data_IF_430168947800
#
_entry.id   IF_430168947800
#
_cell.length_a   1.000
_cell.length_b   1.000
_cell.length_c   1.000
_cell.angle_alpha   90.00
_cell.angle_beta   90.00
_cell.angle_gamma   90.00
#
_symmetry.space_group_name_H-M   'P 1'
#
loop_
_entity.id
_entity.type
_entity.pdbx_description
1 polymer ?
#
# COMPACT_ATOMS: atom_id res chain seq x y z
N UNK A 1 24.62 -69.29 -37.92
CA UNK A 1 23.87 -68.97 -39.40
C UNK A 1 22.29 -68.98 -39.02
N UNK A 2 21.68 -67.95 -39.97
CA UNK A 2 22.03 -66.49 -40.89
C UNK A 2 21.08 -66.04 -40.05
N UNK A 3 21.40 -65.01 -40.28
CA UNK A 3 21.81 -63.59 -41.45
C UNK A 3 20.74 -62.23 -41.55
N UNK A 4 20.72 -61.27 -42.09
CA UNK A 4 19.93 -60.60 -42.29
C UNK A 4 19.55 -58.98 -41.43
N UNK A 5 20.64 -58.12 -42.01
CA UNK A 5 20.68 -57.08 -42.70
C UNK A 5 18.93 -56.57 -43.10
N UNK A 6 18.96 -55.47 -43.85
CA UNK A 6 20.02 -54.15 -43.68
C UNK A 6 18.44 -52.48 -43.51
N UNK A 7 19.22 -51.97 -43.47
CA UNK A 7 18.88 -50.40 -43.65
C UNK A 7 19.69 -49.18 -43.24
N UNK A 8 20.19 -48.58 -44.05
CA UNK A 8 20.80 -47.37 -43.82
C UNK A 8 19.75 -46.86 -44.22
N UNK A 9 20.07 -45.31 -43.87
CA UNK A 9 20.78 -44.05 -44.65
C UNK A 9 20.27 -43.01 -43.06
N UNK A 10 21.36 -41.81 -42.45
CA UNK A 10 21.98 -41.21 -43.21
C UNK A 10 21.09 -39.69 -43.51
N UNK A 11 20.94 -38.57 -42.80
CA UNK A 11 21.96 -37.69 -42.00
C UNK A 11 22.76 -37.19 -43.44
N UNK A 12 22.36 -35.90 -43.27
CA UNK A 12 22.93 -34.59 -43.89
C UNK A 12 22.00 -33.23 -44.25
N UNK A 13 22.53 -32.47 -44.00
CA UNK A 13 22.17 -31.20 -44.31
C UNK A 13 22.12 -30.66 -45.95
N UNK A 14 21.10 -29.94 -45.94
CA UNK A 14 21.46 -28.74 -47.33
C UNK A 14 21.34 -28.05 -46.84
N UNK A 15 21.71 -26.67 -46.27
CA UNK A 15 21.70 -25.14 -46.67
C UNK A 15 20.34 -24.51 -48.01
N UNK A 16 19.67 -24.17 -47.94
CA UNK A 16 18.82 -23.63 -49.18
C UNK A 16 18.92 -22.06 -48.94
N UNK A 17 19.98 -21.15 -49.60
CA UNK A 17 19.98 -19.57 -49.17
C UNK A 17 18.61 -19.35 -50.50
N UNK A 18 17.55 -18.78 -49.29
CA UNK A 18 16.54 -17.86 -50.14
C UNK A 18 17.15 -16.20 -50.46
N UNK A 19 17.78 -16.40 -51.65
CA UNK A 19 17.67 -14.77 -52.28
C UNK A 19 16.76 -14.19 -52.56
N UNK A 20 16.43 -13.16 -51.51
CA UNK A 20 15.63 -12.19 -51.23
C UNK A 20 15.98 -11.06 -52.26
N UNK A 21 15.63 -10.62 -53.44
CA UNK A 21 15.87 -9.31 -54.02
C UNK A 21 15.17 -7.90 -53.40
N UNK A 22 16.62 -7.56 -52.59
CA UNK A 22 16.00 -6.01 -52.26
C UNK A 22 15.83 -5.24 -53.58
N UNK A 23 14.46 -5.04 -53.85
CA UNK A 23 14.29 -4.05 -55.16
C UNK A 23 14.37 -2.22 -54.50
N UNK A 24 16.29 -2.38 -55.32
CA UNK A 24 16.00 -1.06 -54.73
C UNK A 24 15.31 0.24 -55.23
N UNK A 25 14.64 1.12 -54.87
CA UNK A 25 13.55 2.15 -54.71
C UNK A 25 14.48 3.38 -54.40
N UNK A 26 15.01 4.38 -55.06
CA UNK A 26 15.59 5.04 -55.58
C UNK A 26 15.90 6.06 -54.09
N UNK A 27 17.07 6.68 -54.30
CA UNK A 27 16.87 8.25 -53.42
C UNK A 27 16.28 9.47 -54.11
N UNK A 28 15.64 10.29 -53.37
CA UNK A 28 15.22 11.29 -54.41
C UNK A 28 16.35 12.57 -53.90
N UNK A 29 16.79 13.34 -54.65
CA UNK A 29 18.28 14.14 -54.76
C UNK A 29 17.38 15.48 -53.66
N UNK A 30 18.71 15.42 -52.27
CA UNK A 30 18.63 16.90 -51.89
C UNK A 30 18.49 18.50 -52.38
N UNK A 31 17.93 18.81 -51.87
CA UNK A 31 17.27 20.35 -52.22
C UNK A 31 17.91 21.54 -50.85
N UNK A 32 18.72 22.59 -51.39
CA UNK A 32 19.58 23.75 -50.66
C UNK A 32 18.87 24.04 -49.98
N UNK A 33 19.43 24.14 -48.75
CA UNK A 33 19.48 25.60 -47.98
C UNK A 33 18.47 26.51 -48.14
N UNK A 34 17.57 26.61 -47.30
CA UNK A 34 16.58 28.05 -47.87
C UNK A 34 16.30 28.66 -46.20
N UNK A 35 17.34 29.85 -45.57
CA UNK A 35 17.25 30.23 -43.66
C UNK A 35 15.48 30.43 -44.01
N UNK A 36 14.84 30.32 -43.25
CA UNK A 36 14.10 31.31 -42.51
C UNK A 36 14.23 31.29 -41.27
N UNK A 37 15.20 31.68 -40.24
CA UNK A 37 15.18 31.96 -38.65
C UNK A 37 13.79 31.79 -37.96
N UNK A 38 13.02 31.46 -37.83
CA UNK A 38 11.69 30.92 -36.58
C UNK A 38 12.39 32.06 -35.66
N UNK A 39 11.43 33.08 -35.21
CA UNK A 39 12.13 33.93 -34.02
C UNK A 39 12.25 32.20 -32.78
N UNK A 40 12.87 31.85 -32.59
CA UNK A 40 13.13 31.13 -31.02
C UNK A 40 12.17 32.14 -29.68
N UNK A 41 11.24 31.64 -30.03
CA UNK A 41 10.05 32.36 -28.81
C UNK A 41 11.05 31.48 -27.73
N UNK A 42 11.86 32.17 -26.52
CA UNK A 42 12.62 32.35 -25.50
C UNK A 42 11.43 32.01 -24.58
N UNK A 43 11.03 30.93 -24.57
CA UNK A 43 10.06 30.72 -23.17
C UNK A 43 10.75 30.77 -22.34
N UNK A 44 10.59 32.41 -21.84
CA UNK A 44 11.01 32.66 -20.19
C UNK A 44 10.40 31.41 -19.68
N UNK A 45 11.31 31.00 -18.94
CA UNK A 45 11.64 29.96 -17.79
C UNK A 45 11.16 30.77 -17.17
N UNK A 46 9.57 30.85 -16.24
CA UNK A 46 9.28 31.10 -14.93
C UNK A 46 9.88 30.00 -14.12
N UNK A 47 11.41 31.14 -13.53
CA UNK A 47 11.61 30.03 -12.07
C UNK A 47 10.56 29.78 -11.30
N UNK A 48 10.05 28.48 -11.05
CA UNK A 48 8.88 28.58 -10.03
C UNK A 48 9.01 29.03 -8.73
N UNK A 49 8.11 29.81 -8.77
CA UNK A 49 8.20 30.70 -6.84
C UNK A 49 8.58 29.32 -6.07
N UNK A 50 10.20 29.80 -5.63
CA UNK A 50 10.64 28.55 -4.68
C UNK A 50 9.70 27.33 -3.92
N UNK A 51 9.06 27.67 -3.36
CA UNK A 51 8.18 26.78 -2.61
C UNK A 51 7.18 26.56 -2.54
N UNK A 52 6.11 27.14 -3.04
CA UNK A 52 4.64 27.21 -2.94
C UNK A 52 4.02 26.23 -4.23
N UNK A 53 5.19 26.43 -5.37
CA UNK A 53 4.50 25.64 -6.78
C UNK A 53 5.51 24.25 -6.29
N UNK A 54 6.33 24.15 -5.61
CA UNK A 54 6.70 22.52 -5.39
C UNK A 54 5.91 21.94 -4.45
N UNK A 55 5.56 22.42 -3.40
CA UNK A 55 4.76 22.38 -2.46
C UNK A 55 3.09 21.92 -2.53
N UNK A 56 2.60 22.14 -3.92
CA UNK A 56 1.48 22.42 -4.63
C UNK A 56 1.37 21.13 -5.65
N UNK A 57 2.60 21.13 -5.80
CA UNK A 57 3.29 20.24 -7.48
C UNK A 57 3.02 18.71 -6.21
N UNK A 58 3.61 18.54 -5.09
CA UNK A 58 3.76 17.55 -4.09
C UNK A 58 2.25 16.87 -3.85
N UNK A 59 1.71 17.73 -3.25
CA UNK A 59 0.14 17.44 -2.82
C UNK A 59 -0.90 16.97 -4.03
N UNK A 60 -0.28 17.59 -5.33
CA UNK A 60 -1.23 17.00 -6.23
C UNK A 60 -0.94 15.80 -7.50
N UNK A 61 0.57 15.40 -6.53
CA UNK A 61 0.91 14.19 -7.25
C UNK A 61 0.33 13.30 -6.48
N UNK A 62 0.42 13.27 -5.05
CA UNK A 62 -0.20 12.58 -3.89
C UNK A 62 -1.73 12.52 -4.46
N UNK A 63 -2.79 13.62 -4.15
CA UNK A 63 -3.54 13.21 -4.53
C UNK A 63 -4.47 12.38 -5.80
N UNK A 64 -3.39 12.30 -6.92
CA UNK A 64 -3.58 11.75 -8.43
C UNK A 64 -3.64 10.41 -7.37
N UNK A 65 -2.19 10.11 -7.27
CA UNK A 65 -2.54 8.58 -6.51
C UNK A 65 -3.69 7.73 -5.73
N UNK A 66 -4.14 8.86 -5.00
CA UNK A 66 -4.97 8.27 -3.99
C UNK A 66 -6.55 8.43 -4.46
N UNK A 67 -6.56 9.28 -5.44
CA UNK A 67 -8.24 9.14 -6.69
C UNK A 67 -7.27 8.19 -7.32
N UNK A 68 -6.61 7.98 -7.85
CA UNK A 68 -6.24 6.72 -8.93
C UNK A 68 -6.65 5.43 -7.90
N UNK A 69 -6.10 5.20 -6.73
CA UNK A 69 -6.16 3.95 -5.86
C UNK A 69 -7.95 3.71 -5.42
N UNK A 70 -8.20 4.82 -4.92
CA UNK A 70 -9.97 4.92 -4.46
C UNK A 70 -10.58 4.68 -5.96
N UNK A 71 -10.18 5.16 -7.27
CA UNK A 71 -11.40 4.80 -8.39
C UNK A 71 -10.69 3.49 -8.75
N UNK A 72 -9.84 2.29 -9.01
CA UNK A 72 -10.22 1.06 -8.87
C UNK A 72 -10.68 0.68 -8.20
N UNK A 73 -10.38 1.19 -6.80
CA UNK A 73 -10.92 0.35 -5.28
C UNK A 73 -12.71 0.20 -5.68
N UNK A 74 -13.28 1.53 -5.76
CA UNK A 74 -14.95 1.56 -6.14
C UNK A 74 -14.91 0.83 -7.47
N UNK A 75 -14.44 0.97 -8.08
CA UNK A 75 -14.80 -0.10 -9.50
C UNK A 75 -14.81 -1.37 -8.98
N UNK A 76 -13.52 -2.04 -8.45
CA UNK A 76 -13.91 -3.50 -8.70
C UNK A 76 -14.29 -3.92 -7.04
N UNK A 77 -14.16 -3.25 -5.72
CA UNK A 77 -14.82 -3.50 -4.63
C UNK A 77 -14.07 -4.71 -3.64
N UNK A 78 -12.76 -5.45 -4.51
CA UNK A 78 -12.54 -6.65 -4.78
C UNK A 78 -11.71 -6.34 -3.24
N UNK A 79 -10.81 -5.40 -2.98
CA UNK A 79 -9.73 -5.47 -1.95
C UNK A 79 -10.55 -5.33 -0.30
N UNK A 80 -11.71 -3.94 -0.93
CA UNK A 80 -12.56 -3.72 0.60
C UNK A 80 -13.25 -4.96 0.82
N UNK A 81 -14.15 -5.43 -0.42
CA UNK A 81 -14.54 -6.51 0.32
C UNK A 81 -14.09 -7.74 0.99
N UNK A 82 -13.28 -8.24 -0.18
CA UNK A 82 -12.38 -9.82 0.85
C UNK A 82 -11.62 -9.01 2.00
N UNK A 83 -11.52 -7.86 2.14
CA UNK A 83 -10.73 -7.00 3.71
C UNK A 83 -11.56 -7.15 4.77
N UNK A 84 -12.94 -6.31 4.07
CA UNK A 84 -14.44 -6.52 5.39
C UNK A 84 -14.36 -7.65 5.85
N UNK A 85 -14.64 -8.03 4.81
CA UNK A 85 -14.97 -9.83 5.16
C UNK A 85 -14.39 -10.75 5.95
N UNK A 86 -13.03 -10.85 5.53
CA UNK A 86 -12.30 -11.05 6.77
C UNK A 86 -12.09 -10.79 7.84
N UNK A 87 -12.04 -9.19 8.15
CA UNK A 87 -11.86 -8.76 9.60
C UNK A 87 -13.31 -8.64 9.96
N UNK A 88 -14.56 -8.80 9.56
CA UNK A 88 -15.76 -9.35 10.29
C UNK A 88 -15.64 -10.61 10.75
N UNK A 89 -15.12 -11.77 10.02
CA UNK A 89 -15.32 -13.09 10.09
C UNK A 89 -14.22 -13.21 11.49
N UNK A 90 -12.89 -12.66 11.62
CA UNK A 90 -12.13 -12.65 12.53
C UNK A 90 -12.54 -12.19 13.80
N UNK A 91 -14.00 -10.87 13.92
CA UNK A 91 -14.06 -10.49 14.65
C UNK A 91 -15.27 -11.60 15.48
N UNK A 92 -15.97 -12.16 14.33
CA UNK A 92 -17.03 -13.11 14.85
C UNK A 92 -16.66 -14.65 14.90
N UNK A 93 -15.49 -14.91 14.78
CA UNK A 93 -14.87 -16.40 15.30
C UNK A 93 -14.22 -15.72 16.67
N UNK A 94 -13.65 -14.59 17.05
CA UNK A 94 -13.24 -14.30 18.76
C UNK A 94 -15.12 -14.02 19.48
N UNK A 95 -15.53 -13.43 18.81
CA UNK A 95 -17.10 -13.21 19.88
C UNK A 95 -17.44 -14.10 20.32
N UNK A 96 -17.82 -15.54 19.65
CA UNK A 96 -18.64 -16.76 19.54
C UNK A 96 -17.81 -17.92 19.90
N UNK A 97 -16.18 -17.93 19.90
CA UNK A 97 -15.33 -18.90 20.51
C UNK A 97 -15.12 -17.95 22.04
N UNK A 98 -15.17 -16.88 22.60
CA UNK A 98 -14.91 -16.04 23.92
C UNK A 98 -16.07 -15.88 24.87
N UNK A 99 -17.11 -16.37 24.17
CA UNK A 99 -18.54 -15.99 25.14
C UNK A 99 -18.80 -17.26 26.23
N UNK A 100 -18.03 -16.70 27.68
CA UNK A 100 -17.98 -17.65 28.70
C UNK A 100 -19.03 -17.04 29.48
N UNK A 101 -20.07 -17.41 29.84
CA UNK A 101 -20.97 -17.40 31.06
C UNK A 101 -21.97 -16.27 30.53
N UNK A 102 -22.12 -15.38 29.72
CA UNK A 102 -22.86 -14.35 29.09
C UNK A 102 -22.47 -13.09 29.95
N UNK A 103 -21.25 -12.83 29.25
CA UNK A 103 -20.14 -11.59 30.46
C UNK A 103 -18.84 -11.52 29.44
N UNK A 104 -19.14 -10.61 28.24
CA UNK A 104 -17.58 -10.39 28.22
C UNK A 104 -16.06 -10.46 29.02
N UNK A 105 -15.50 -11.14 28.98
CA UNK A 105 -14.52 -10.57 29.60
C UNK A 105 -13.69 -8.93 29.16
N UNK A 106 -13.99 -8.45 30.27
CA UNK A 106 -13.20 -6.82 30.27
C UNK A 106 -11.90 -7.22 29.56
N UNK A 107 -12.04 -5.80 28.70
CA UNK A 107 -10.70 -5.52 28.45
C UNK A 107 -10.51 -6.51 26.90
N UNK A 108 -11.32 -7.70 26.49
CA UNK A 108 -10.70 -8.62 25.58
C UNK A 108 -11.61 -7.94 24.35
N UNK A 109 -12.40 -6.97 24.46
CA UNK A 109 -13.15 -6.55 22.90
C UNK A 109 -12.16 -5.40 22.16
N UNK A 110 -11.64 -4.48 22.83
CA UNK A 110 -10.05 -4.31 22.59
C UNK A 110 -9.29 -4.97 21.88
N UNK A 111 -8.64 -5.99 22.17
CA UNK A 111 -8.23 -6.73 22.08
C UNK A 111 -8.44 -7.81 20.64
N UNK A 112 -9.36 -7.48 20.81
CA UNK A 112 -10.16 -8.43 18.93
C UNK A 112 -10.55 -7.25 17.84
N UNK A 113 -11.04 -5.96 18.33
CA UNK A 113 -10.77 -5.26 17.74
C UNK A 113 -9.02 -4.90 17.05
N UNK A 114 -8.26 -4.44 17.51
CA UNK A 114 -6.81 -4.07 17.23
C UNK A 114 -6.46 -5.43 16.45
N UNK A 115 -6.39 -6.70 16.60
CA UNK A 115 -5.99 -8.16 15.81
C UNK A 115 -6.98 -8.20 14.44
N UNK A 116 -8.43 -7.77 14.64
CA UNK A 116 -8.72 -7.62 13.39
C UNK A 116 -8.27 -6.60 12.38
N UNK A 117 -8.24 -5.49 12.92
CA UNK A 117 -7.73 -4.33 12.29
C UNK A 117 -6.03 -4.85 11.82
N UNK A 118 -5.45 -5.43 12.47
CA UNK A 118 -3.64 -5.49 11.91
C UNK A 118 -3.87 -6.89 11.25
N UNK A 119 -4.24 -7.68 11.08
CA UNK A 119 -4.74 -8.63 10.08
C UNK A 119 -5.36 -8.19 8.89
N UNK A 120 -6.43 -7.56 8.60
CA UNK A 120 -6.73 -7.10 8.08
C UNK A 120 -5.68 -5.83 6.68
N UNK A 121 -5.55 -4.99 8.11
CA UNK A 121 -4.10 -4.18 7.47
C UNK A 121 -3.11 -5.11 6.51
N UNK A 122 -2.54 -6.34 7.37
CA UNK A 122 -1.84 -7.07 6.75
C UNK A 122 -1.90 -7.32 5.21
N UNK A 123 -3.37 -7.83 4.93
CA UNK A 123 -3.95 -8.65 3.83
C UNK A 123 -4.43 -7.04 2.90
N UNK A 124 -4.41 -6.25 3.29
CA UNK A 124 -4.95 -4.94 2.37
C UNK A 124 -3.56 -4.61 1.88
N UNK A 125 -2.88 -4.34 2.92
CA UNK A 125 -1.35 -4.20 2.42
C UNK A 125 -0.95 -5.20 1.28
N UNK A 126 -0.63 -6.51 1.56
CA UNK A 126 -0.04 -7.26 0.51
C UNK A 126 -1.15 -7.53 -0.80
N UNK A 127 -2.61 -7.58 -0.88
CA UNK A 127 -3.30 -7.03 -2.03
C UNK A 127 -3.25 -6.10 -2.66
N UNK A 128 -3.02 -4.55 -2.04
CA UNK A 128 -2.65 -3.62 -3.16
C UNK A 128 -1.14 -3.14 -3.25
N UNK A 129 -0.08 -3.57 -2.80
CA UNK A 129 1.42 -3.92 -3.68
C UNK A 129 1.08 -5.23 -4.73
N UNK A 130 0.52 -6.02 -4.67
CA UNK A 130 0.08 -7.38 -5.44
C UNK A 130 -0.10 -6.25 -6.61
N UNK A 131 -1.59 -5.98 -7.01
CA UNK A 131 -2.29 -5.06 -7.60
C UNK A 131 -1.27 -4.33 -8.87
N UNK A 132 -0.56 -3.35 -7.43
CA UNK A 132 0.21 -2.41 -8.66
C UNK A 132 1.40 -3.34 -9.20
N UNK A 133 2.60 -4.46 -8.86
CA UNK A 133 3.26 -5.51 -9.21
C UNK A 133 2.81 -5.62 -10.52
N UNK A 134 1.44 -6.16 -10.76
CA UNK A 134 1.06 -7.58 -11.94
C UNK A 134 0.52 -5.84 -12.71
N UNK A 135 0.18 -4.60 -12.66
CA UNK A 135 -0.09 -3.83 -13.65
C UNK A 135 1.52 -3.01 -13.74
N UNK A 136 2.51 -3.01 -13.73
CA UNK A 136 3.41 -2.45 -13.75
C UNK A 136 3.74 -1.36 -13.38
N UNK A 137 2.58 -0.87 -12.69
CA UNK A 137 2.41 0.98 -12.57
C UNK A 137 3.19 1.28 -11.54
N UNK A 138 4.68 0.63 -10.42
CA UNK A 138 5.23 1.30 -9.81
C UNK A 138 6.83 1.22 -11.00
N UNK A 139 6.62 0.77 -12.03
CA UNK A 139 7.73 0.90 -12.90
C UNK A 139 7.58 2.34 -13.55
N UNK A 140 5.99 2.11 -14.35
CA UNK A 140 5.45 3.40 -14.90
C UNK A 140 5.75 4.68 -13.56
N UNK A 141 5.13 4.45 -12.57
CA UNK A 141 5.50 5.69 -11.21
C UNK A 141 7.07 6.50 -10.96
N UNK A 142 8.04 4.98 -11.28
CA UNK A 142 9.79 5.53 -11.39
C UNK A 142 9.99 5.92 -12.57
N UNK A 143 9.28 6.46 -14.22
CA UNK A 143 9.50 6.72 -14.82
C UNK A 143 9.07 8.21 -15.00
N UNK A 144 8.02 8.54 -14.06
CA UNK A 144 7.84 9.71 -14.25
C UNK A 144 8.34 11.01 -13.17
N UNK A 145 8.49 11.91 -14.38
CA UNK A 145 9.25 13.12 -13.10
C UNK A 145 8.53 13.70 -12.06
N UNK A 146 8.89 12.80 -10.88
CA UNK A 146 7.09 13.37 -9.78
C UNK A 146 8.17 13.08 -8.69
N UNK A 147 8.52 13.84 -7.25
CA UNK A 147 8.54 13.75 -6.28
C UNK A 147 8.32 12.00 -5.47
N UNK A 148 9.89 11.24 -5.61
CA UNK A 148 9.17 9.80 -4.75
C UNK A 148 8.61 10.12 -3.49
N UNK A 149 8.81 10.75 -2.23
CA UNK A 149 8.11 10.95 -1.33
C UNK A 149 6.40 11.54 -1.39
N UNK A 150 6.56 12.08 -2.28
CA UNK A 150 4.72 11.99 -2.74
C UNK A 150 3.97 11.54 -2.86
N UNK A 151 4.74 10.41 -4.06
CA UNK A 151 4.12 8.59 -4.30
C UNK A 151 3.80 8.00 -3.31
N UNK A 152 5.17 8.05 -2.20
CA UNK A 152 4.97 7.35 -0.60
C UNK A 152 3.87 7.89 0.24
N UNK A 153 3.39 8.76 0.33
CA UNK A 153 2.27 10.03 1.06
C UNK A 153 1.29 9.67 0.36
N UNK A 154 0.78 9.68 -1.48
CA UNK A 154 -0.47 8.94 -2.05
C UNK A 154 -0.63 7.64 -1.30
N UNK A 155 0.18 6.75 -1.47
CA UNK A 155 0.32 5.50 -1.48
C UNK A 155 -0.58 5.12 0.61
N UNK A 156 0.36 5.85 1.29
CA UNK A 156 0.06 5.90 2.45
C UNK A 156 -1.59 6.20 2.73
N UNK A 157 -1.98 7.71 2.18
CA UNK A 157 -2.96 7.92 2.25
C UNK A 157 -3.88 6.75 1.83
N UNK A 158 -3.77 6.90 0.38
CA UNK A 158 -4.75 5.33 -0.58
C UNK A 158 -4.95 4.13 0.59
N UNK A 159 -3.94 3.76 1.63
CA UNK A 159 -3.96 2.36 2.47
C UNK A 159 -4.66 2.61 3.72
N UNK A 160 -4.73 4.05 4.22
CA UNK A 160 -4.95 4.47 5.44
C UNK A 160 -6.61 4.63 4.96
N UNK A 161 -7.11 5.09 3.87
CA UNK A 161 -8.59 5.44 3.97
C UNK A 161 -8.95 3.85 3.68
N UNK A 162 -8.42 3.23 2.88
CA UNK A 162 -9.10 1.59 2.84
C UNK A 162 -9.32 0.92 4.11
N UNK A 163 -8.40 1.21 4.83
CA UNK A 163 -8.31 0.67 6.66
C UNK A 163 -9.28 1.53 6.71
N UNK A 164 -9.26 2.74 7.00
CA UNK A 164 -10.26 3.81 7.75
C UNK A 164 -11.87 3.09 7.63
N UNK A 165 -12.36 2.30 6.02
CA UNK A 165 -13.07 2.04 5.99
C UNK A 165 -13.46 0.94 6.57
N UNK A 166 -12.85 -0.23 6.86
CA UNK A 166 -12.87 -0.93 7.64
C UNK A 166 -13.27 -1.08 9.21
N UNK A 167 -12.56 0.04 9.66
CA UNK A 167 -12.50 0.11 11.00
C UNK A 167 -14.28 0.89 10.99
N UNK A 168 -14.56 1.20 10.22
CA UNK A 168 -16.21 2.22 10.10
C UNK A 168 -17.17 0.82 10.05
N UNK A 169 -16.72 -0.54 9.57
CA UNK A 169 -17.54 -1.45 9.94
C UNK A 169 -17.59 -2.17 11.41
N UNK A 170 -15.82 -2.07 11.54
CA UNK A 170 -15.16 -3.23 12.85
C UNK A 170 -16.11 -2.50 14.00
N UNK A 171 -16.11 -0.93 14.30
CA UNK A 171 -16.07 -0.68 15.65
C UNK A 171 -17.04 -0.47 16.31
N UNK A 172 -18.70 -0.47 15.13
CA UNK A 172 -19.58 -1.05 15.89
C UNK A 172 -20.17 -1.95 15.86
N UNK A 173 -19.54 -3.31 14.83
CA UNK A 173 -19.63 -4.50 15.13
C UNK A 173 -19.48 -4.90 16.45
N UNK A 174 -17.76 -4.74 16.77
CA UNK A 174 -17.41 -4.55 18.24
C UNK A 174 -18.14 -3.96 19.15
N UNK A 175 -18.77 -2.57 19.12
CA UNK A 175 -19.42 -2.10 19.97
C UNK A 175 -20.79 -2.80 20.56
N UNK A 176 -22.01 -3.42 19.03
CA UNK A 176 -22.68 -4.17 18.99
C UNK A 176 -22.39 -5.37 19.65
N UNK A 177 -21.25 -6.48 19.58
CA UNK A 177 -21.32 -7.70 20.13
C UNK A 177 -21.10 -7.88 21.23
N UNK A 178 -20.03 -6.77 22.09
CA UNK A 178 -19.42 -6.81 23.15
C UNK A 178 -19.85 -5.31 24.45
N UNK A 179 -21.06 -5.09 23.52
CA UNK A 179 -22.00 -4.26 24.18
C UNK A 179 -21.11 -2.76 25.19
N UNK A 180 -19.68 -2.43 24.43
CA UNK A 180 -19.16 -1.92 24.56
C UNK A 180 -19.71 -0.17 24.74
N UNK A 181 -19.05 0.78 25.55
CA UNK A 181 -19.25 1.88 25.34
C UNK A 181 -18.68 2.83 24.61
N UNK A 182 -19.09 2.49 23.56
CA UNK A 182 -18.20 3.43 22.20
C UNK A 182 -18.37 4.70 21.63
N UNK A 183 -20.00 5.21 22.32
CA UNK A 183 -20.17 6.61 21.82
C UNK A 183 -20.16 7.73 22.66
N UNK A 184 -19.79 7.18 23.79
CA UNK A 184 -19.27 7.96 25.20
C UNK A 184 -17.99 8.79 25.40
N UNK A 185 -16.96 8.29 24.77
CA UNK A 185 -15.91 9.33 24.71
C UNK A 185 -15.35 8.83 22.71
N UNK A 186 -16.11 9.05 22.20
CA UNK A 186 -15.94 8.89 20.40
C UNK A 186 -15.14 9.51 19.83
N UNK A 187 -14.42 10.82 20.21
CA UNK A 187 -13.31 11.49 20.17
C UNK A 187 -11.91 10.80 20.64
N UNK A 188 -12.02 10.55 21.83
CA UNK A 188 -10.60 9.95 22.08
C UNK A 188 -10.17 8.52 21.35
N UNK A 189 -11.38 7.85 21.08
CA UNK A 189 -11.43 6.42 20.21
C UNK A 189 -11.02 6.62 18.78
N UNK A 190 -11.42 7.19 18.30
CA UNK A 190 -11.24 7.49 16.87
C UNK A 190 -9.58 8.36 17.08
N UNK A 191 -9.08 8.98 17.75
CA UNK A 191 -7.67 9.28 17.95
C UNK A 191 -7.07 8.50 17.98
N UNK A 192 -7.42 7.46 18.57
CA UNK A 192 -6.76 6.14 18.90
C UNK A 192 -6.34 5.29 18.03
N UNK A 193 -7.57 5.28 17.30
CA UNK A 193 -7.84 4.52 15.91
C UNK A 193 -6.84 5.31 15.16
N UNK A 194 -7.27 6.44 14.87
CA UNK A 194 -6.40 6.66 13.61
C UNK A 194 -4.99 7.01 13.71
N UNK A 195 -4.41 7.42 15.19
CA UNK A 195 -3.14 7.04 15.39
C UNK A 195 -2.70 5.91 14.73
N UNK A 196 -3.10 4.81 15.77
CA UNK A 196 -2.74 3.61 15.44
C UNK A 196 -2.61 2.85 13.91
N UNK A 197 -3.72 3.34 12.82
CA UNK A 197 -3.81 2.85 11.74
C UNK A 197 -2.76 3.79 10.73
N UNK A 198 -2.66 4.97 11.25
CA UNK A 198 -1.47 6.17 10.66
C UNK A 198 0.09 5.30 11.30
N UNK A 199 0.18 4.60 12.37
CA UNK A 199 1.86 4.04 12.55
C UNK A 199 1.19 2.60 11.89
N UNK A 200 0.58 1.74 12.18
CA UNK A 200 0.01 0.64 10.94
C UNK A 200 0.96 0.99 9.76
N UNK A 201 0.00 1.70 8.87
CA UNK A 201 0.07 1.57 7.40
C UNK A 201 1.36 2.51 7.10
N UNK A 202 1.83 3.43 8.24
CA UNK A 202 3.34 4.08 7.78
C UNK A 202 3.88 3.15 7.98
N UNK A 203 4.51 2.16 8.74
CA UNK A 203 4.88 1.39 8.62
C UNK A 203 5.08 -0.08 7.64
N UNK A 204 4.23 -0.59 7.70
CA UNK A 204 3.25 -1.42 6.43
C UNK A 204 3.81 -0.89 4.66
N UNK A 205 3.24 0.25 4.42
CA UNK A 205 3.49 1.17 2.90
C UNK A 205 5.31 0.71 3.16
N UNK A 206 5.83 1.48 4.09
CA UNK A 206 7.50 1.47 3.86
C UNK A 206 7.84 -0.39 4.17
N UNK A 207 7.53 -1.13 4.24
CA UNK A 207 8.32 -2.18 4.21
C UNK A 207 7.68 -2.83 2.91
N UNK A 208 6.39 -2.81 2.54
CA UNK A 208 5.52 -3.22 1.34
C UNK A 208 6.63 -2.50 0.12
N UNK A 209 6.91 -1.05 -0.03
CA UNK A 209 7.67 -0.62 -1.07
C UNK A 209 9.06 -1.09 -1.37
N UNK A 210 9.52 -1.76 0.26
CA UNK A 210 11.09 -2.05 0.01
C UNK A 210 10.88 -3.86 -1.00
N UNK A 211 9.79 -4.39 -0.03
CA UNK A 211 9.95 -5.51 -0.23
C UNK A 211 9.57 -5.83 -1.91
N UNK A 212 8.43 -4.68 -2.77
CA UNK A 212 8.10 -5.51 -4.15
C UNK A 212 9.04 -5.85 -5.05
N UNK A 213 10.46 -6.14 -5.00
CA UNK A 213 11.56 -7.03 -5.81
C UNK A 213 11.63 -8.34 -5.30
N UNK A 214 11.42 -8.51 -3.82
CA UNK A 214 11.50 -9.61 -2.98
C UNK A 214 10.48 -10.67 -3.68
N UNK A 215 10.84 -11.92 -3.91
CA UNK A 215 9.79 -12.96 -4.13
C UNK A 215 8.98 -13.73 -3.25
N UNK A 216 9.44 -13.67 -2.30
CA UNK A 216 8.58 -14.16 -1.37
C UNK A 216 8.02 -13.11 -0.47
N UNK A 217 7.57 -11.94 -0.67
CA UNK A 217 7.49 -10.55 -0.02
C UNK A 217 6.29 -11.16 0.79
N UNK A 218 4.85 -11.74 0.28
CA UNK A 218 3.90 -11.80 1.42
C UNK A 218 4.17 -12.71 2.57
N UNK A 219 5.21 -13.56 2.75
CA UNK A 219 5.76 -13.98 3.82
C UNK A 219 6.83 -13.06 4.34
N UNK A 220 7.60 -12.33 4.12
CA UNK A 220 8.41 -11.27 4.69
C UNK A 220 7.58 -10.28 5.68
N UNK A 221 6.62 -9.75 4.64
CA UNK A 221 6.05 -8.67 5.06
C UNK A 221 5.40 -8.47 6.55
N UNK A 222 4.62 -9.72 6.88
CA UNK A 222 4.22 -9.83 8.29
C UNK A 222 5.07 -10.06 9.23
N UNK A 223 6.36 -11.02 8.61
CA UNK A 223 7.44 -11.14 9.34
C UNK A 223 8.15 -9.85 9.91
N UNK A 224 8.59 -8.98 9.44
CA UNK A 224 8.66 -8.08 9.22
C UNK A 224 7.53 -6.50 9.81
N UNK A 225 6.64 -6.97 9.68
CA UNK A 225 5.46 -6.43 10.00
C UNK A 225 5.24 -6.12 11.64
N UNK A 226 4.74 -7.02 12.13
CA UNK A 226 4.49 -7.22 13.83
C UNK A 226 5.36 -7.05 14.35
N UNK A 227 6.70 -7.57 14.06
CA UNK A 227 7.37 -6.80 15.04
C UNK A 227 7.78 -5.57 15.46
N UNK A 228 7.49 -4.93 14.05
CA UNK A 228 7.64 -3.35 14.19
C UNK A 228 6.57 -2.77 14.94
N UNK A 229 5.28 -2.86 14.72
CA UNK A 229 3.92 -2.77 15.16
C UNK A 229 3.92 -2.98 16.40
N UNK A 230 4.31 -3.97 16.98
CA UNK A 230 4.17 -4.00 18.73
C UNK A 230 3.92 -3.18 18.97
N UNK A 231 4.67 -2.01 19.17
CA UNK A 231 4.58 -0.70 20.29
C UNK A 231 3.20 -0.37 19.59
N UNK A 232 2.46 -0.50 18.34
CA UNK A 232 1.63 0.54 18.34
C UNK A 232 -0.11 -0.42 18.53
N UNK A 233 0.54 -1.93 19.15
CA UNK A 233 -0.66 -2.77 19.08
C UNK A 233 -0.80 -2.59 20.61
N UNK A 234 0.46 -2.71 21.34
CA UNK A 234 0.40 -2.37 22.85
C UNK A 234 -0.38 -1.18 23.04
N UNK A 235 -0.02 -0.04 22.41
CA UNK A 235 -0.83 1.13 22.87
C UNK A 235 -2.24 1.45 22.26
N UNK A 236 -2.46 0.33 20.74
CA UNK A 236 -3.87 0.59 20.76
C UNK A 236 -4.27 -0.14 21.70
N UNK A 237 -4.53 -1.60 21.94
CA UNK A 237 -4.86 -2.18 22.76
C UNK A 237 -5.34 -1.53 24.51
N UNK A 238 -4.17 -0.99 24.72
CA UNK A 238 -4.68 -0.50 25.96
C UNK A 238 -5.29 0.79 26.53
N UNK A 239 -4.74 1.33 25.42
CA UNK A 239 -5.67 2.67 25.10
C UNK A 239 -7.01 2.68 24.84
N UNK A 240 -7.53 1.39 23.88
CA UNK A 240 -8.88 1.19 23.86
C UNK A 240 -9.91 0.47 24.89
N UNK A 241 -8.33 -0.59 25.79
CA UNK A 241 -9.50 -1.08 27.12
C UNK A 241 -9.28 0.07 27.76
N UNK A 242 -8.71 0.49 28.35
CA UNK A 242 -8.61 2.27 29.32
C UNK A 242 -9.90 2.74 28.77
N UNK A 243 -10.50 3.29 27.39
CA UNK A 243 -11.81 3.59 27.24
C UNK A 243 -13.39 2.67 27.71
N UNK A 244 -12.81 1.26 27.12
CA UNK A 244 -14.04 0.55 27.30
C UNK A 244 -14.65 -0.27 28.91
N UNK A 245 -13.73 0.50 29.68
CA UNK A 245 -13.98 0.37 31.48
C UNK A 245 -14.87 1.03 31.52
N UNK A 246 -16.17 0.25 33.26
CA UNK A 246 -17.43 1.16 32.91
C UNK A 246 -16.74 2.50 33.87
N UNK A 247 -15.34 2.76 34.51
CA UNK A 247 -15.20 4.27 34.63
C UNK A 247 -14.01 4.72 33.61
N UNK A 248 -13.81 4.98 32.67
CA UNK A 248 -12.76 5.40 31.83
C UNK A 248 -11.59 6.20 32.43
N UNK A 249 -10.63 5.77 32.33
CA UNK A 249 -8.98 6.33 32.67
C UNK A 249 -8.56 7.45 31.59
N UNK A 250 -9.15 8.24 31.45
CA UNK A 250 -8.63 9.27 30.18
C UNK A 250 -7.62 9.68 30.58
N UNK A 251 -6.42 9.58 30.93
CA UNK A 251 -5.25 9.89 31.65
C UNK A 251 -4.53 8.78 30.85
N UNK A 252 -4.81 7.71 31.00
CA UNK A 252 -3.87 6.58 30.55
C UNK A 252 -4.60 6.45 29.15
N UNK A 253 -5.61 6.89 28.40
CA UNK A 253 -6.07 6.75 27.10
C UNK A 253 -5.08 8.02 26.67
N UNK A 254 -5.40 8.95 26.71
CA UNK A 254 -4.12 10.05 26.00
C UNK A 254 -2.87 10.11 26.72
N UNK A 255 -1.90 9.28 27.67
CA UNK A 255 -0.98 8.80 27.08
C UNK A 255 -0.34 7.85 26.14
N UNK A 256 -1.49 6.62 26.05
CA UNK A 256 -1.46 6.12 25.13
C UNK A 256 -1.67 6.44 23.47
N UNK A 257 -2.44 7.67 23.40
CA UNK A 257 -2.26 8.96 22.21
C UNK A 257 -1.01 9.08 21.66
N UNK A 258 -0.38 9.96 23.33
CA UNK A 258 0.55 10.72 23.20
C UNK A 258 1.96 9.30 22.50
N UNK A 259 1.86 8.42 22.98
CA UNK A 259 2.81 7.53 22.40
C UNK A 259 2.58 6.82 20.94
N UNK A 260 1.28 6.75 20.72
CA UNK A 260 1.30 6.46 19.32
C UNK A 260 1.29 7.92 18.13
N UNK A 261 1.38 8.78 18.34
CA UNK A 261 1.43 10.54 18.02
C UNK A 261 3.07 10.63 17.71
N UNK A 262 3.73 9.82 18.81
CA UNK A 262 5.54 9.84 18.78
C UNK A 262 5.52 8.97 17.62
N UNK A 263 5.43 7.68 17.87
CA UNK A 263 5.75 6.96 16.60
C UNK A 263 5.14 6.82 15.39
N UNK A 264 3.93 7.53 15.50
CA UNK A 264 3.57 8.23 13.79
C UNK A 264 4.74 8.97 13.37
N UNK A 265 5.26 10.23 14.23
CA UNK A 265 6.21 11.19 13.79
C UNK A 265 7.58 10.54 13.60
N UNK A 266 8.05 9.86 13.82
CA UNK A 266 8.83 8.93 14.02
C UNK A 266 9.15 8.29 12.87
N UNK A 267 8.16 6.87 12.40
CA UNK A 267 8.35 6.55 11.36
C UNK A 267 7.71 6.93 10.20
N UNK A 268 6.78 7.89 9.88
CA UNK A 268 6.72 8.71 8.88
C UNK A 268 7.92 9.46 8.70
N UNK A 269 8.17 10.52 9.26
CA UNK A 269 9.40 11.10 9.00
C UNK A 269 10.75 10.07 8.59
N UNK A 270 10.77 9.03 8.78
CA UNK A 270 11.98 7.64 8.88
C UNK A 270 11.34 7.38 7.21
N UNK A 271 10.28 7.29 7.08
CA UNK A 271 9.50 6.66 5.61
C UNK A 271 10.01 7.61 4.64
N UNK A 272 9.31 8.87 5.03
CA UNK A 272 10.13 9.98 4.32
C UNK A 272 11.54 9.97 3.46
N UNK A 273 12.12 10.15 4.65
CA UNK A 273 14.05 9.66 4.47
C UNK A 273 14.01 8.44 3.40
N UNK A 274 13.87 7.35 3.82
CA UNK A 274 14.28 6.17 3.38
C UNK A 274 13.67 5.95 2.13
N UNK A 275 12.91 6.51 1.62
CA UNK A 275 12.16 6.75 0.48
C UNK A 275 12.95 6.78 -0.56
N UNK A 276 13.89 7.76 -0.67
CA UNK A 276 14.48 8.18 -2.10
C UNK A 276 15.59 7.35 -1.90
N UNK A 277 16.24 6.94 -1.20
CA UNK A 277 17.24 5.80 -1.45
C UNK A 277 16.71 4.65 -1.60
N UNK A 278 15.77 4.05 -1.37
CA UNK A 278 15.29 2.55 -1.67
C UNK A 278 14.72 2.78 -2.84
N UNK A 279 14.51 3.76 -4.07
CA UNK A 279 14.07 4.26 -5.27
C UNK A 279 15.02 3.91 -6.16
N UNK A 280 15.80 4.67 -5.58
CA UNK A 280 17.32 4.73 -6.39
C UNK A 280 18.35 3.43 -6.95
N UNK A 281 18.19 2.42 -6.22
CA UNK A 281 18.95 1.36 -6.08
C UNK A 281 17.89 0.35 -7.00
#
# INVERSE_FOLDING_TARGET
MPAGRLHRRAGHSRSGYCRRRVVARGVPPERPAGGRARPRHRATRTLPSGDDDMMRAFFRVAWIVVKKDLTIEVRSLEILSTTIFFAVTVVLMFSFGLVVDGRPLNDVAAAILWVAIAFSGTLALGRTFERERHNDTLRALLLAPADRPALYVGKLAGILLLLALVELVLVPLVGLLFAAPIFVHGFHLVALLAGGTIGFTAVGTLFAAMLVRARSRDVLLPIMLYPMTVPVMIAGVRGTAALFQPTPDLAVAQFWIGLLGFFDVVFVTLALWTFDPVMTD
#
